data_IF_540067965446
#
_entry.id   IF_540067965446
#
_cell.length_a   1.000
_cell.length_b   1.000
_cell.length_c   1.000
_cell.angle_alpha   90.00
_cell.angle_beta   90.00
_cell.angle_gamma   90.00
#
_symmetry.space_group_name_H-M   'P 1'
#
loop_
_entity.id
_entity.type
_entity.pdbx_description
1 polymer ?
#
# COMPACT_ATOMS: atom_id res chain seq x y z
N UNK A 1 -32.34 8.88 -17.07
CA UNK A 1 -30.55 8.91 -17.59
C UNK A 1 -31.15 8.23 -19.11
N UNK A 2 -30.49 9.22 -19.89
CA UNK A 2 -29.90 8.48 -21.65
C UNK A 2 -29.36 7.17 -21.89
N UNK A 3 -29.55 6.28 -21.90
CA UNK A 3 -28.62 4.87 -22.27
C UNK A 3 -27.29 5.86 -23.14
N UNK A 4 -26.66 5.51 -22.63
CA UNK A 4 -25.18 5.46 -23.70
C UNK A 4 -24.12 6.44 -22.60
N UNK A 5 -23.89 7.25 -21.56
CA UNK A 5 -22.90 8.11 -21.10
C UNK A 5 -22.78 7.51 -19.77
N UNK A 6 -21.61 7.25 -19.34
CA UNK A 6 -20.80 6.65 -18.51
C UNK A 6 -20.78 7.94 -17.55
N UNK A 7 -21.74 7.36 -16.09
CA UNK A 7 -21.20 8.12 -15.10
C UNK A 7 -19.80 8.55 -14.64
N UNK A 8 -19.81 9.86 -14.47
CA UNK A 8 -18.64 10.81 -14.50
C UNK A 8 -17.60 10.03 -13.48
N UNK A 9 -17.83 9.77 -12.26
CA UNK A 9 -17.31 9.01 -11.23
C UNK A 9 -16.76 7.89 -11.33
N UNK A 10 -17.08 7.31 -12.77
CA UNK A 10 -16.16 5.79 -12.98
C UNK A 10 -14.65 6.99 -13.66
N UNK A 11 -14.90 7.72 -14.18
CA UNK A 11 -13.44 8.67 -14.84
C UNK A 11 -12.66 9.39 -13.38
N UNK A 12 -13.24 9.60 -12.67
CA UNK A 12 -12.65 10.08 -10.94
C UNK A 12 -11.86 8.75 -10.95
N UNK A 13 -12.59 7.43 -10.89
CA UNK A 13 -12.29 6.35 -9.84
C UNK A 13 -10.79 6.32 -11.14
N UNK A 14 -10.80 6.22 -12.58
CA UNK A 14 -9.22 5.94 -13.55
C UNK A 14 -8.16 7.05 -13.37
N UNK A 15 -8.82 7.94 -12.94
CA UNK A 15 -8.32 9.43 -12.66
C UNK A 15 -7.39 8.70 -11.29
N UNK A 16 -8.20 8.13 -10.21
CA UNK A 16 -7.26 8.15 -9.00
C UNK A 16 -6.32 7.11 -9.28
N UNK A 17 -6.72 6.02 -9.87
CA UNK A 17 -6.25 4.51 -10.34
C UNK A 17 -4.57 4.84 -11.26
N UNK A 18 -4.87 5.75 -12.16
CA UNK A 18 -3.67 6.71 -12.87
C UNK A 18 -2.62 7.30 -11.73
N UNK A 19 -3.40 8.07 -11.06
CA UNK A 19 -2.15 8.71 -10.38
C UNK A 19 -1.91 8.03 -9.39
N UNK A 20 -2.64 6.76 -8.54
CA UNK A 20 -1.77 5.83 -7.48
C UNK A 20 -0.94 5.22 -8.22
N UNK A 21 -1.07 4.66 -9.56
CA UNK A 21 0.36 4.10 -10.09
C UNK A 21 1.51 5.13 -10.50
N UNK A 22 1.25 6.05 -10.57
CA UNK A 22 2.32 6.60 -11.07
C UNK A 22 3.25 7.30 -9.80
N UNK A 23 2.65 7.79 -8.45
CA UNK A 23 2.55 8.18 -7.00
C UNK A 23 3.35 6.78 -6.41
N UNK A 24 1.91 6.24 -5.58
CA UNK A 24 2.42 5.41 -4.79
C UNK A 24 3.35 3.48 -5.59
N UNK A 25 2.96 3.47 -6.38
CA UNK A 25 3.68 2.51 -7.81
C UNK A 25 4.81 2.81 -7.47
N UNK A 26 5.21 3.99 -8.25
CA UNK A 26 6.94 4.59 -8.15
C UNK A 26 7.33 4.76 -6.86
N UNK A 27 6.74 5.63 -6.10
CA UNK A 27 7.68 6.18 -4.67
C UNK A 27 7.90 5.16 -3.56
N UNK A 28 6.56 4.16 -3.42
CA UNK A 28 6.85 3.25 -2.33
C UNK A 28 7.27 1.58 -3.25
N UNK A 29 6.84 1.11 -4.55
CA UNK A 29 7.00 -0.39 -5.08
C UNK A 29 8.26 -0.04 -5.72
N UNK A 30 8.19 0.75 -6.26
CA UNK A 30 9.81 1.13 -7.24
C UNK A 30 10.92 1.34 -6.42
N UNK A 31 10.98 1.78 -5.18
CA UNK A 31 12.44 2.53 -4.66
C UNK A 31 13.53 1.61 -4.08
N UNK A 32 12.77 -0.11 -3.91
CA UNK A 32 14.12 -0.90 -4.01
C UNK A 32 15.56 -0.54 -5.36
N UNK A 33 14.84 -0.44 -6.56
CA UNK A 33 15.10 -0.33 -7.69
C UNK A 33 16.45 0.33 -7.48
N UNK A 34 16.25 1.51 -7.01
CA UNK A 34 17.38 2.73 -6.23
C UNK A 34 17.82 2.36 -5.49
N UNK A 35 17.76 1.29 -4.79
CA UNK A 35 18.64 1.66 -3.34
C UNK A 35 20.37 1.04 -3.92
N UNK A 36 20.46 0.04 -4.32
CA UNK A 36 21.51 -0.21 -5.00
C UNK A 36 22.42 0.71 -5.82
N UNK A 37 22.13 1.30 -6.63
CA UNK A 37 22.44 2.06 -7.35
C UNK A 37 22.97 3.16 -6.72
N UNK A 38 22.14 3.81 -5.96
CA UNK A 38 22.36 4.81 -5.32
C UNK A 38 23.96 4.97 -4.04
N UNK A 39 23.30 3.71 -3.38
CA UNK A 39 24.30 3.17 -2.40
C UNK A 39 26.28 3.19 -3.31
N UNK A 40 25.96 2.58 -4.18
CA UNK A 40 27.16 2.31 -4.93
C UNK A 40 27.95 4.00 -5.57
N UNK A 41 26.99 4.80 -5.61
CA UNK A 41 27.36 6.35 -6.48
C UNK A 41 27.94 6.68 -5.39
N UNK A 42 27.62 6.92 -4.07
CA UNK A 42 27.30 7.96 -3.27
C UNK A 42 28.02 7.34 -1.79
N UNK A 43 28.11 6.36 -1.75
CA UNK A 43 28.95 5.31 -0.73
C UNK A 43 28.06 5.41 0.89
N UNK A 44 26.52 5.43 0.23
CA UNK A 44 25.92 5.23 1.21
C UNK A 44 25.23 3.64 1.97
N UNK A 45 25.66 3.61 3.22
CA UNK A 45 24.97 1.97 4.00
C UNK A 45 23.39 2.28 3.19
N UNK A 46 23.24 0.73 3.08
CA UNK A 46 21.45 -0.21 3.04
C UNK A 46 20.73 0.53 4.02
N UNK A 47 21.03 0.91 4.80
CA UNK A 47 20.34 1.50 6.16
C UNK A 47 19.91 2.85 5.86
N UNK A 48 20.88 4.11 5.37
CA UNK A 48 20.82 5.03 5.40
C UNK A 48 20.05 5.20 4.00
N UNK A 49 20.14 4.61 3.27
CA UNK A 49 19.04 4.59 2.08
C UNK A 49 17.60 4.52 2.17
N UNK A 50 17.49 3.34 2.70
CA UNK A 50 16.25 2.28 3.70
C UNK A 50 15.64 3.81 4.64
N UNK A 51 16.09 4.38 5.67
CA UNK A 51 15.54 5.53 6.31
C UNK A 51 14.65 6.62 5.63
N UNK A 52 14.70 6.78 4.35
CA UNK A 52 13.86 7.48 3.80
C UNK A 52 12.59 6.52 4.03
N UNK A 53 12.78 5.51 3.36
CA UNK A 53 11.35 4.83 3.50
C UNK A 53 10.71 4.77 4.71
N UNK A 54 11.36 4.68 5.72
CA UNK A 54 11.05 4.56 7.35
C UNK A 54 10.52 6.06 7.68
N UNK A 55 11.12 7.24 6.95
CA UNK A 55 10.34 8.44 7.44
C UNK A 55 9.13 8.47 6.49
N UNK A 56 8.99 8.51 4.81
CA UNK A 56 7.60 8.48 4.51
C UNK A 56 6.50 7.55 4.99
N UNK A 57 6.81 6.13 5.85
CA UNK A 57 6.12 5.68 6.71
C UNK A 57 5.50 6.38 7.72
N UNK A 58 6.23 6.89 8.79
CA UNK A 58 6.24 7.41 9.82
C UNK A 58 5.49 8.59 9.58
N UNK A 59 5.90 10.07 8.32
CA UNK A 59 5.10 10.98 7.97
C UNK A 59 3.41 10.29 7.72
N UNK A 60 3.57 9.53 6.85
CA UNK A 60 2.20 9.05 6.64
C UNK A 60 1.21 8.39 7.60
N UNK A 61 1.65 7.62 8.65
CA UNK A 61 1.68 7.17 10.03
C UNK A 61 0.79 8.51 10.65
N UNK A 62 1.59 9.63 10.94
CA UNK A 62 1.08 10.74 11.69
C UNK A 62 -0.07 11.65 10.94
N UNK A 63 0.29 11.68 9.21
CA UNK A 63 -1.06 12.49 9.19
C UNK A 63 -2.28 11.56 8.63
N UNK A 64 -2.26 10.17 8.94
CA UNK A 64 -3.32 9.15 8.61
C UNK A 64 -4.14 9.82 10.03
N UNK A 65 -2.96 9.41 11.52
CA UNK A 65 -3.72 10.04 12.48
C UNK A 65 -4.48 11.60 12.70
N UNK A 66 -3.57 12.56 12.55
CA UNK A 66 -4.31 13.81 12.11
C UNK A 66 -5.93 13.86 10.92
N UNK A 67 -5.95 13.07 10.00
CA UNK A 67 -6.97 12.88 8.65
C UNK A 67 -7.92 13.36 9.19
N UNK A 68 -8.76 12.93 9.97
CA UNK A 68 -10.12 13.39 11.09
C UNK A 68 -10.16 14.82 10.82
N UNK A 69 -9.03 15.53 11.89
CA UNK A 69 -9.00 17.07 12.20
C UNK A 69 -9.01 18.12 10.79
N UNK A 70 -7.97 17.03 10.21
CA UNK A 70 -7.24 17.88 8.78
C UNK A 70 -8.27 18.31 7.56
N UNK A 71 -9.04 16.99 7.56
CA UNK A 71 -10.06 16.99 6.40
C UNK A 71 -11.17 17.99 6.89
N UNK A 72 -11.53 18.40 7.89
CA UNK A 72 -12.40 19.20 8.17
C UNK A 72 -12.30 20.68 8.08
N UNK A 73 -10.89 20.92 7.82
CA UNK A 73 -10.45 22.39 7.89
C UNK A 73 -9.84 23.21 6.72
N UNK A 74 -9.91 21.77 6.03
CA UNK A 74 -9.05 22.49 4.26
C UNK A 74 -9.57 22.18 3.24
N UNK A 75 -9.10 22.52 2.72
CA UNK A 75 -9.98 23.22 1.34
C UNK A 75 -9.53 21.48 -0.04
N UNK A 76 -9.43 20.41 0.38
CA UNK A 76 -9.17 19.09 0.17
C UNK A 76 -8.24 19.16 -1.33
N UNK A 77 -9.61 19.76 -2.34
CA UNK A 77 -9.00 20.28 -3.73
C UNK A 77 -7.49 20.88 -3.76
N UNK A 78 -7.91 22.25 -3.18
CA UNK A 78 -6.85 22.89 -3.75
C UNK A 78 -5.91 22.49 -3.13
N UNK A 79 -5.71 21.84 -1.70
CA UNK A 79 -4.37 21.26 -1.56
C UNK A 79 -3.65 19.62 -2.61
N UNK A 80 -4.63 19.04 -2.72
CA UNK A 80 -4.36 18.30 -4.12
C UNK A 80 -3.89 18.96 -4.80
N UNK A 81 -4.71 19.89 -5.52
CA UNK A 81 -3.61 20.56 -6.84
C UNK A 81 -2.18 21.05 -6.29
N UNK A 82 -1.84 21.79 -5.46
CA UNK A 82 -0.62 21.85 -4.99
C UNK A 82 -0.08 21.06 -4.58
N UNK A 83 -0.45 19.77 -3.89
CA UNK A 83 1.01 18.51 -3.71
C UNK A 83 0.49 17.86 -5.13
N UNK A 84 -0.17 17.94 -6.15
CA UNK A 84 -0.13 17.51 -8.03
C UNK A 84 1.43 18.22 -8.06
N UNK A 85 1.39 19.76 -8.03
CA UNK A 85 2.72 20.18 -8.24
C UNK A 85 4.25 19.70 -7.29
N UNK A 86 4.03 19.85 -6.23
CA UNK A 86 5.26 19.35 -5.52
C UNK A 86 5.86 18.55 -5.15
N UNK A 87 4.36 17.05 -5.73
CA UNK A 87 5.02 15.87 -5.50
C UNK A 87 5.81 15.07 -6.74
N UNK A 88 5.65 15.22 -7.75
CA UNK A 88 6.93 15.61 -8.86
C UNK A 88 7.90 16.34 -8.56
N UNK A 89 7.67 17.56 -7.80
CA UNK A 89 8.96 18.55 -8.06
C UNK A 89 10.30 18.02 -6.85
N UNK A 90 9.55 17.82 -5.74
CA UNK A 90 10.27 16.72 -4.76
C UNK A 90 11.06 15.40 -5.41
N UNK A 91 10.20 14.93 -5.79
CA UNK A 91 11.20 13.39 -6.61
C UNK A 91 11.99 14.15 -7.77
N UNK A 92 12.01 14.91 -8.02
CA UNK A 92 12.99 15.52 -9.60
C UNK A 92 14.07 15.65 -8.58
N UNK A 93 13.94 16.94 -7.16
CA UNK A 93 15.32 17.36 -6.38
C UNK A 93 16.04 16.24 -6.05
N UNK A 94 15.49 15.04 -6.03
CA UNK A 94 16.26 13.53 -5.49
C UNK A 94 17.42 13.34 -6.37
N UNK A 95 17.56 14.12 -8.07
CA UNK A 95 18.57 14.42 -8.66
C UNK A 95 19.81 14.84 -8.95
N UNK A 96 19.78 16.10 -7.49
CA UNK A 96 20.66 17.01 -7.10
C UNK A 96 20.96 16.50 -5.85
N UNK A 97 20.69 15.85 -5.45
CA UNK A 97 21.11 15.41 -3.89
C UNK A 97 22.36 14.75 -3.57
N UNK A 98 23.59 15.52 -2.51
CA UNK A 98 25.11 14.96 -2.95
C UNK A 98 25.12 14.73 -1.38
N UNK A 99 24.21 14.25 -1.00
CA UNK A 99 24.24 13.65 0.75
C UNK A 99 23.38 13.26 1.08
N UNK A 100 23.30 12.43 2.02
CA UNK A 100 22.69 11.55 2.95
C UNK A 100 20.93 12.38 3.55
N UNK A 101 21.76 13.98 3.95
CA UNK A 101 20.92 14.81 4.68
C UNK A 101 19.79 15.37 3.78
N UNK A 102 20.28 16.00 2.54
CA UNK A 102 19.51 16.26 1.46
C UNK A 102 18.79 15.03 0.78
N UNK A 103 18.61 14.03 1.10
CA UNK A 103 17.63 12.98 0.89
C UNK A 103 16.57 12.89 1.95
N UNK A 104 16.74 12.84 2.98
CA UNK A 104 15.90 12.81 3.99
C UNK A 104 15.20 14.08 4.67
N UNK A 105 15.57 15.07 4.35
CA UNK A 105 14.93 16.76 3.77
C UNK A 105 14.00 16.86 2.55
N UNK A 106 14.66 16.46 1.40
CA UNK A 106 13.69 15.82 0.41
C UNK A 106 12.55 14.64 0.78
N UNK A 107 12.63 13.91 1.09
CA UNK A 107 12.04 12.83 1.69
C UNK A 107 10.90 13.58 2.68
N UNK A 108 11.19 14.14 3.44
CA UNK A 108 10.30 14.76 4.35
C UNK A 108 9.16 15.67 3.84
N UNK A 109 9.96 16.58 2.95
CA UNK A 109 9.09 17.68 2.29
C UNK A 109 7.85 16.59 1.12
N UNK A 110 8.43 15.55 0.58
CA UNK A 110 7.86 14.71 -0.37
C UNK A 110 7.02 14.11 -0.14
N UNK A 111 7.09 13.50 1.57
CA UNK A 111 5.92 12.78 2.29
C UNK A 111 5.02 13.62 2.67
N UNK A 112 4.97 14.45 2.92
CA UNK A 112 3.56 15.45 3.59
C UNK A 112 3.20 15.68 2.45
N UNK A 113 3.38 16.11 1.19
CA UNK A 113 2.85 16.40 -0.20
C UNK A 113 1.85 14.86 -0.58
N UNK A 114 2.77 14.12 -0.32
CA UNK A 114 2.45 12.49 -0.84
C UNK A 114 1.14 12.29 0.21
N UNK A 115 1.49 12.44 1.19
CA UNK A 115 0.35 12.00 1.98
C UNK A 115 -1.47 12.89 1.50
N UNK A 116 -1.03 14.00 0.87
CA UNK A 116 -2.43 14.54 0.42
C UNK A 116 -3.17 14.03 -1.39
N UNK A 117 -2.09 13.23 -1.81
CA UNK A 117 -2.77 12.55 -2.84
C UNK A 117 -2.37 11.15 -2.71
N UNK A 118 -2.41 10.53 -1.78
CA UNK A 118 -2.03 9.35 -1.13
C UNK A 118 -3.41 8.31 -1.46
N UNK A 119 -3.59 7.07 -1.36
CA UNK A 119 -4.68 5.96 -1.52
C UNK A 119 -5.75 6.04 -0.48
N UNK A 120 -5.26 6.72 0.95
CA UNK A 120 -6.71 6.92 2.09
C UNK A 120 -7.47 8.50 1.40
N UNK A 121 -6.98 9.46 0.72
CA UNK A 121 -7.64 10.36 0.26
C UNK A 121 -8.35 9.79 -0.78
N UNK A 122 -7.92 9.01 -1.87
CA UNK A 122 -9.04 8.71 -2.93
C UNK A 122 -9.82 7.85 -2.52
N UNK A 123 -9.77 6.93 -1.38
CA UNK A 123 -10.55 6.33 -1.08
C UNK A 123 -12.17 6.89 -0.46
N UNK A 124 -11.55 8.54 0.13
CA UNK A 124 -12.26 9.26 0.51
C UNK A 124 -12.86 9.80 -0.57
N UNK A 125 -12.53 10.55 -1.49
CA UNK A 125 -13.12 10.65 -2.59
C UNK A 125 -14.50 10.15 -3.63
N UNK A 126 -13.58 8.75 -3.69
CA UNK A 126 -14.76 7.42 -4.09
C UNK A 126 -15.85 7.45 -3.38
N UNK A 127 -15.49 7.05 -1.87
CA UNK A 127 -16.44 6.75 -1.15
C UNK A 127 -17.67 8.02 -1.17
N UNK A 128 -17.25 8.93 -1.48
CA UNK A 128 -18.40 10.16 -1.73
C UNK A 128 -18.98 10.09 -3.35
N UNK A 129 -18.46 9.24 -4.21
CA UNK A 129 -18.94 9.77 -5.53
C UNK A 129 -20.06 7.92 -5.80
N UNK A 130 -19.87 7.01 -4.82
CA UNK A 130 -20.38 5.89 -5.37
C UNK A 130 -21.30 5.14 -3.63
N UNK A 131 -22.29 4.98 -3.74
CA UNK A 131 -22.76 4.30 -2.89
C UNK A 131 -23.33 3.10 -3.19
N UNK A 132 -23.59 2.71 -3.80
CA UNK A 132 -23.77 1.13 -5.04
C UNK A 132 -22.13 0.85 -5.50
N UNK A 133 -21.86 -0.22 -5.59
CA UNK A 133 -20.43 -0.54 -5.61
C UNK A 133 -18.67 -0.49 -5.21
N UNK A 134 -19.37 0.32 -4.11
CA UNK A 134 -18.19 1.74 -3.97
C UNK A 134 -17.18 0.61 -3.51
N UNK A 135 -16.81 -0.79 -3.20
CA UNK A 135 -15.68 -1.66 -3.26
C UNK A 135 -15.04 -1.82 -4.06
N UNK A 136 -15.57 -2.30 -4.72
CA UNK A 136 -15.21 -2.34 -6.59
C UNK A 136 -14.74 -1.14 -6.85
N UNK A 137 -15.40 0.16 -6.92
CA UNK A 137 -14.52 1.28 -7.56
C UNK A 137 -13.31 1.49 -6.57
N UNK A 138 -13.43 1.47 -5.10
CA UNK A 138 -11.82 1.44 -4.26
C UNK A 138 -10.94 0.38 -4.39
N UNK A 139 -11.52 -0.42 -4.98
CA UNK A 139 -10.85 -1.62 -5.24
C UNK A 139 -10.06 -1.27 -7.03
N UNK A 140 -11.13 -0.60 -7.99
CA UNK A 140 -10.32 -0.27 -9.45
C UNK A 140 -9.18 1.03 -8.83
N UNK A 141 -9.30 1.91 -8.06
CA UNK A 141 -8.60 2.77 -8.09
C UNK A 141 -7.47 2.30 -7.52
N UNK A 142 -7.24 1.33 -6.11
CA UNK A 142 -5.61 0.58 -5.78
C UNK A 142 -5.65 -0.15 -6.10
N UNK A 143 -5.61 -0.43 -7.07
CA UNK A 143 -5.27 -1.50 -8.41
C UNK A 143 -3.93 -0.87 -9.18
N UNK A 144 -4.01 0.41 -9.42
CA UNK A 144 -3.01 1.19 -9.85
C UNK A 144 -1.47 1.18 -9.36
N UNK A 145 -1.40 1.16 -8.06
CA UNK A 145 -0.35 1.01 -7.30
C UNK A 145 -0.22 -0.75 -8.25
N UNK A 146 -0.12 -1.48 -8.16
CA UNK A 146 0.24 -2.91 -8.17
C UNK A 146 0.50 -2.69 -9.86
N UNK A 147 -0.33 -1.88 -10.84
CA UNK A 147 -0.09 -1.85 -12.33
C UNK A 147 1.15 -1.25 -12.40
N UNK A 148 0.98 0.29 -11.84
CA UNK A 148 2.38 0.85 -11.87
C UNK A 148 3.48 0.23 -11.59
N UNK A 149 3.62 -0.34 -10.33
CA UNK A 149 4.75 -0.89 -10.30
C UNK A 149 5.38 -1.92 -10.96
N UNK A 150 4.00 -2.88 -11.48
CA UNK A 150 4.54 -3.82 -12.68
C UNK A 150 5.04 -3.40 -13.86
N UNK A 151 4.85 -2.29 -14.38
CA UNK A 151 5.28 -1.60 -15.58
C UNK A 151 7.01 -0.95 -15.34
N UNK A 152 6.68 -0.20 -14.34
CA UNK A 152 7.69 0.99 -13.72
C UNK A 152 9.01 0.48 -12.58
N UNK A 153 8.86 -0.98 -12.61
CA UNK A 153 10.37 -1.61 -11.97
C UNK A 153 11.15 -1.49 -13.34
N UNK A 154 10.41 -2.66 -14.57
CA UNK A 154 11.38 -2.85 -15.29
C UNK A 154 11.73 -1.47 -15.95
N UNK A 155 10.83 -1.01 -16.15
CA UNK A 155 11.39 0.69 -16.89
C UNK A 155 12.56 1.50 -16.20
N UNK A 156 11.86 1.57 -14.69
CA UNK A 156 13.16 2.11 -13.74
C UNK A 156 14.46 1.62 -13.83
N UNK A 157 14.49 0.58 -13.67
CA UNK A 157 15.64 -0.39 -13.80
C UNK A 157 16.53 -0.52 -15.17
N UNK A 158 15.62 -0.42 -15.98
CA UNK A 158 16.79 -0.33 -17.66
C UNK A 158 16.98 1.64 -17.23
N UNK A 159 16.23 2.27 -17.31
CA UNK A 159 16.61 3.67 -17.36
C UNK A 159 18.05 3.84 -16.45
N UNK A 160 17.62 3.05 -15.47
CA UNK A 160 19.31 3.50 -14.26
C UNK A 160 20.33 2.43 -15.48
N UNK A 161 20.59 1.35 -15.58
CA UNK A 161 21.44 1.03 -16.43
C UNK A 161 21.80 2.09 -17.43
N UNK A 162 21.03 2.72 -18.68
CA UNK A 162 21.30 2.93 -19.57
C UNK A 162 21.93 4.86 -19.03
N UNK A 163 21.15 5.42 -18.55
CA UNK A 163 21.10 6.73 -17.95
C UNK A 163 21.55 7.21 -16.60
N UNK A 164 21.95 6.16 -15.93
CA UNK A 164 22.01 6.14 -14.12
C UNK A 164 20.55 6.73 -13.28
N UNK A 165 20.39 6.59 -12.15
CA UNK A 165 19.44 6.98 -11.03
C UNK A 165 19.36 8.43 -11.08
N UNK A 166 20.53 9.18 -11.14
CA UNK A 166 19.96 10.88 -11.10
C UNK A 166 19.36 11.11 -12.38
N UNK A 167 19.07 10.64 -13.92
CA UNK A 167 18.41 10.95 -14.94
C UNK A 167 16.86 10.42 -14.51
N UNK A 168 17.59 9.27 -14.75
CA UNK A 168 16.10 8.28 -13.89
C UNK A 168 15.03 9.06 -12.87
N UNK A 169 15.55 9.80 -11.92
CA UNK A 169 14.73 10.41 -10.90
C UNK A 169 13.80 11.80 -11.67
N UNK A 170 14.81 12.15 -12.94
CA UNK A 170 14.65 13.52 -13.41
C UNK A 170 13.07 13.27 -14.60
N UNK A 171 13.50 11.98 -15.37
CA UNK A 171 12.40 11.38 -16.12
C UNK A 171 11.05 10.91 -15.41
N UNK A 172 11.31 10.28 -14.38
CA UNK A 172 9.93 9.72 -14.01
C UNK A 172 9.25 10.86 -12.70
N UNK A 173 9.99 11.82 -12.58
CA UNK A 173 9.45 13.35 -11.99
C UNK A 173 8.69 13.83 -13.20
N UNK A 174 9.03 14.23 -14.14
CA UNK A 174 8.54 14.28 -15.39
C UNK A 174 6.91 13.45 -15.81
N UNK A 175 7.09 12.48 -15.98
CA UNK A 175 6.32 11.51 -15.76
C UNK A 175 4.85 11.49 -14.92
N UNK A 176 5.49 11.59 -13.76
CA UNK A 176 4.50 11.96 -12.62
C UNK A 176 3.59 13.46 -12.64
N UNK A 177 4.22 14.46 -13.07
CA UNK A 177 4.03 15.82 -13.59
C UNK A 177 2.90 15.60 -14.67
N UNK A 178 3.18 14.77 -15.43
CA UNK A 178 2.34 14.94 -17.04
C UNK A 178 1.29 13.78 -16.56
N UNK A 179 0.84 12.71 -15.48
CA UNK A 179 -0.15 11.90 -15.26
C UNK A 179 -0.73 13.04 -13.89
N UNK A 180 -0.17 13.63 -12.77
CA UNK A 180 -0.60 13.87 -11.92
C UNK A 180 -1.70 15.04 -11.48
N UNK A 181 -0.57 15.69 -12.68
CA UNK A 181 -1.47 17.20 -13.02
C UNK A 181 -2.72 17.59 -13.33
N UNK A 182 -2.97 16.91 -14.78
CA UNK A 182 -3.90 16.53 -15.31
C UNK A 182 -5.12 16.22 -15.07
N UNK A 183 -5.43 15.14 -14.29
CA UNK A 183 -5.61 14.04 -13.59
C UNK A 183 -6.36 14.68 -12.14
N UNK A 184 -5.49 15.66 -11.71
CA UNK A 184 -6.29 16.08 -10.49
C UNK A 184 -6.90 17.53 -11.11
N UNK A 185 -6.11 18.55 -11.70
CA UNK A 185 -6.91 19.39 -12.10
C UNK A 185 -8.23 19.53 -12.97
N UNK A 186 -8.27 18.54 -13.79
CA UNK A 186 -9.39 18.51 -14.82
C UNK A 186 -10.56 17.00 -14.03
N UNK A 187 -9.75 16.12 -13.80
CA UNK A 187 -10.80 15.04 -13.56
C UNK A 187 -11.18 15.16 -12.14
N UNK A 188 -10.18 14.81 -11.24
CA UNK A 188 -11.09 14.97 -9.54
C UNK A 188 -11.47 15.93 -9.09
N UNK A 189 -12.96 15.43 -8.95
CA UNK A 189 -13.54 16.56 -7.73
C UNK A 189 -13.97 15.80 -6.47
N UNK A 190 -14.32 16.70 -5.49
CA UNK A 190 -14.58 15.83 -3.96
C UNK A 190 -15.97 15.50 -4.06
N UNK A 191 -16.62 15.43 -4.60
CA UNK A 191 -17.89 15.64 -4.36
C UNK A 191 -18.79 15.32 -5.83
N UNK A 192 -20.08 14.83 -5.66
CA UNK A 192 -20.76 14.40 -7.17
C UNK A 192 -21.43 16.20 -7.37
N UNK A 193 -21.67 17.15 -6.04
CA UNK A 193 -22.99 17.97 -6.01
C UNK A 193 -21.46 19.00 -6.87
N UNK A 194 -20.43 18.89 -6.63
CA UNK A 194 -19.45 19.73 -7.51
C UNK A 194 -19.14 20.24 -8.96
N UNK A 195 -20.28 18.76 -9.67
CA UNK A 195 -20.80 18.88 -11.13
C UNK A 195 -22.46 18.66 -11.28
N UNK A 196 -22.88 19.31 -10.09
CA UNK A 196 -24.54 19.11 -10.01
C UNK A 196 -24.89 17.45 -10.36
N UNK A 197 -24.34 16.59 -9.51
CA UNK A 197 -24.67 15.43 -9.73
C UNK A 197 -25.08 14.26 -8.41
N UNK A 198 -25.73 13.28 -8.31
CA UNK A 198 -26.02 12.75 -7.31
C UNK A 198 -25.27 11.72 -7.25
N UNK A 199 -24.62 11.08 -6.04
CA UNK A 199 -24.17 9.94 -5.63
C UNK A 199 -24.33 8.53 -6.29
N UNK A 200 -23.40 7.64 -7.23
CA UNK A 200 -23.92 6.55 -8.03
C UNK A 200 -24.80 5.76 -7.04
N UNK A 201 -26.06 5.41 -7.53
CA UNK A 201 -26.90 4.15 -6.99
C UNK A 201 -27.74 4.82 -5.52
N UNK A 202 -27.51 6.54 -5.23
CA UNK A 202 -28.46 7.12 -4.25
C UNK A 202 -30.33 7.04 -4.53
N UNK A 203 -30.40 6.80 -5.95
CA UNK A 203 -31.81 6.58 -6.32
C UNK A 203 -32.60 5.10 -5.69
N UNK A 204 -31.59 4.48 -6.22
CA UNK A 204 -32.28 2.94 -5.82
C UNK A 204 -31.93 2.77 -4.37
N UNK A 205 -31.30 3.15 -3.35
CA UNK A 205 -30.94 3.38 -2.22
C UNK A 205 -32.59 4.35 -1.61
N UNK A 206 -32.90 5.11 -1.71
CA UNK A 206 -34.25 5.79 -1.97
C UNK A 206 -35.50 5.40 -2.05
N UNK A 207 -35.64 4.39 -3.23
CA UNK A 207 -36.41 3.84 -4.24
C UNK A 207 -36.65 2.39 -2.81
N UNK A 208 -36.06 1.95 -2.10
CA UNK A 208 -36.15 0.69 -1.93
C UNK A 208 -36.78 0.87 -0.13
N UNK A 209 -37.22 2.55 0.26
CA UNK A 209 -37.64 2.58 1.51
C UNK A 209 -36.93 2.28 2.90
N UNK A 210 -35.75 1.36 2.99
CA UNK A 210 -35.09 1.37 4.04
C UNK A 210 -34.14 2.16 4.63
N UNK A 211 -34.03 3.65 5.13
CA UNK A 211 -33.39 3.97 5.61
C UNK A 211 -34.03 5.42 6.42
N UNK A 212 -35.16 5.08 7.06
CA UNK A 212 -35.40 6.17 8.07
C UNK A 212 -35.51 5.44 9.11
N UNK A 213 -34.46 4.77 9.72
CA UNK A 213 -34.23 4.11 10.88
C UNK A 213 -32.70 3.90 10.94
N UNK A 214 -31.70 3.84 11.28
CA UNK A 214 -30.38 2.92 10.99
C UNK A 214 -31.00 1.62 11.72
N UNK A 215 -30.11 1.30 10.81
CA UNK A 215 -29.86 -0.19 11.02
C UNK A 215 -28.82 0.04 12.36
N UNK A 216 -29.35 -0.68 13.38
CA UNK A 216 -28.46 -0.88 14.73
C UNK A 216 -27.02 -1.17 13.98
N UNK A 217 -26.21 -0.79 14.11
CA UNK A 217 -25.18 -1.02 13.83
C UNK A 217 -24.50 -1.57 14.97
N UNK A 218 -24.96 -2.95 14.50
CA UNK A 218 -24.54 -4.03 15.30
C UNK A 218 -22.63 -4.62 15.63
N UNK A 219 -22.28 -4.34 16.89
CA UNK A 219 -20.97 -4.50 17.41
C UNK A 219 -20.36 -3.73 18.36
N UNK A 220 -19.14 -4.29 18.90
CA UNK A 220 -18.63 -3.23 19.73
C UNK A 220 -17.89 -1.80 19.90
N UNK A 221 -18.02 -0.70 20.93
CA UNK A 221 -17.69 0.10 20.95
C UNK A 221 -15.63 0.20 20.75
N UNK A 222 -15.19 1.13 20.60
CA UNK A 222 -13.46 0.89 20.85
C UNK A 222 -13.09 0.55 22.01
N UNK A 223 -13.78 1.13 22.89
CA UNK A 223 -13.09 0.94 24.72
C UNK A 223 -14.01 -0.51 24.99
N UNK A 224 -14.76 -1.49 24.45
CA UNK A 224 -14.92 -2.96 24.55
C UNK A 224 -14.50 -3.69 23.71
N UNK A 225 -13.79 -2.98 22.43
CA UNK A 225 -12.98 -3.67 22.06
C UNK A 225 -11.93 -3.72 22.43
N UNK A 226 -11.20 -2.78 22.76
CA UNK A 226 -10.05 -3.00 23.50
C UNK A 226 -9.96 -3.45 25.25
N UNK A 227 -10.56 -4.15 25.28
CA UNK A 227 -10.53 -5.09 26.33
C UNK A 227 -10.96 -7.11 25.89
N UNK A 228 -11.19 -6.47 25.19
CA UNK A 228 -11.42 -7.95 24.23
C UNK A 228 -9.56 -8.50 24.15
N UNK A 229 -8.86 -9.64 24.36
CA UNK A 229 -7.74 -10.21 24.05
C UNK A 229 -7.77 -10.06 22.60
N UNK A 230 -8.96 -10.58 21.33
CA UNK A 230 -8.79 -10.90 20.05
C UNK A 230 -8.61 -9.04 19.49
N UNK A 231 -8.81 -8.19 20.32
CA UNK A 231 -8.13 -6.81 19.50
C UNK A 231 -6.57 -6.88 19.44
N UNK A 232 -5.84 -7.12 20.73
CA UNK A 232 -4.37 -7.54 20.94
C UNK A 232 -3.30 -7.99 19.72
N UNK A 233 -4.27 -9.22 19.90
CA UNK A 233 -4.14 -10.01 19.03
C UNK A 233 -3.72 -10.02 17.73
N UNK A 234 -4.75 -9.42 17.00
CA UNK A 234 -5.05 -8.81 16.09
C UNK A 234 -4.02 -7.70 15.39
N UNK A 235 -3.68 -6.74 16.52
CA UNK A 235 -3.08 -5.31 16.38
C UNK A 235 -1.40 -6.07 16.06
N UNK A 236 -1.41 -6.78 16.96
CA UNK A 236 0.40 -7.70 17.03
C UNK A 236 0.59 -8.31 15.93
N UNK A 237 0.08 -9.26 15.70
CA UNK A 237 -0.30 -9.76 14.51
C UNK A 237 -0.10 -8.78 13.36
N UNK A 238 -0.35 -8.04 13.45
CA UNK A 238 -0.70 -7.14 12.13
C UNK A 238 0.77 -6.49 11.59
N UNK A 239 1.38 -6.05 12.89
CA UNK A 239 2.03 -4.93 12.91
C UNK A 239 3.19 -6.13 12.64
N UNK A 240 3.63 -7.56 12.89
CA UNK A 240 5.01 -8.13 12.93
C UNK A 240 4.43 -8.43 10.91
N UNK A 241 3.42 -8.97 10.86
CA UNK A 241 2.89 -9.64 9.49
C UNK A 241 3.25 -8.34 8.40
N UNK A 242 2.83 -7.17 8.82
CA UNK A 242 3.18 -5.80 7.62
C UNK A 242 4.93 -5.36 7.70
N UNK A 243 5.49 -5.78 9.04
CA UNK A 243 6.81 -5.55 9.14
C UNK A 243 7.60 -6.79 7.87
N UNK A 244 7.03 -8.14 8.15
CA UNK A 244 7.50 -8.86 6.72
C UNK A 244 7.31 -8.74 5.69
N UNK A 245 6.41 -8.47 5.32
CA UNK A 245 5.60 -7.60 4.20
C UNK A 245 6.51 -6.77 3.61
N UNK A 246 6.78 -5.91 4.79
CA UNK A 246 7.45 -4.48 3.93
C UNK A 246 9.33 -5.09 4.03
N UNK A 247 9.24 -5.86 4.40
CA UNK A 247 11.10 -6.42 4.46
C UNK A 247 10.65 -7.32 3.24
N UNK A 248 10.03 -7.58 2.69
CA UNK A 248 10.08 -8.52 1.62
C UNK A 248 10.29 -7.78 0.42
N UNK A 249 8.97 -6.61 0.43
CA UNK A 249 8.95 -5.71 -0.79
C UNK A 249 10.44 -4.98 -1.36
N UNK A 250 10.99 -4.29 0.34
CA UNK A 250 11.98 -3.32 -0.37
C UNK A 250 13.36 -4.43 -0.40
N UNK A 251 13.76 -5.49 -0.12
CA UNK A 251 14.84 -6.16 -0.37
C UNK A 251 14.80 -7.32 -1.03
N UNK A 252 13.60 -7.12 -2.20
CA UNK A 252 13.51 -8.41 -3.35
C UNK A 252 14.33 -8.00 -4.57
N UNK A 253 14.62 -7.18 -4.92
CA UNK A 253 14.94 -6.43 -6.37
C UNK A 253 16.70 -6.64 -5.65
N UNK A 254 17.44 -5.69 -4.82
CA UNK A 254 18.48 -6.25 -4.24
C UNK A 254 19.09 -7.56 -3.88
N UNK A 255 18.21 -8.09 -3.00
CA UNK A 255 18.09 -9.38 -2.75
C UNK A 255 18.77 -10.58 -3.78
N UNK A 256 17.73 -10.22 -4.40
CA UNK A 256 18.10 -11.04 -6.26
C UNK A 256 19.23 -10.81 -7.08
N UNK A 257 19.82 -9.22 -7.04
CA UNK A 257 20.93 -8.87 -7.59
C UNK A 257 22.18 -9.41 -6.94
N UNK A 258 22.18 -8.97 -5.73
CA UNK A 258 23.22 -9.45 -4.80
C UNK A 258 23.12 -11.31 -4.60
N UNK A 259 22.38 -11.89 -5.38
CA UNK A 259 22.76 -13.20 -5.20
C UNK A 259 23.04 -13.79 -6.45
N UNK A 260 23.36 -12.86 -7.36
CA UNK A 260 24.03 -13.14 -9.02
C UNK A 260 23.23 -13.13 -10.11
N UNK A 261 21.53 -12.76 -9.61
CA UNK A 261 20.93 -12.59 -10.78
C UNK A 261 21.41 -11.06 -11.70
N UNK A 262 20.95 -11.08 -12.94
CA UNK A 262 21.44 -10.06 -13.27
C UNK A 262 20.08 -8.75 -13.03
N UNK A 263 20.37 -7.41 -12.87
CA UNK A 263 19.72 -6.36 -12.48
C UNK A 263 18.35 -6.39 -13.22
N UNK A 264 18.09 -6.40 -14.77
CA UNK A 264 17.78 -6.56 -15.24
C UNK A 264 16.77 -7.54 -14.98
N UNK A 265 17.15 -9.15 -14.45
CA UNK A 265 16.06 -10.01 -14.02
C UNK A 265 15.43 -9.92 -12.78
N UNK A 266 16.42 -9.34 -12.13
CA UNK A 266 15.79 -8.86 -10.65
C UNK A 266 14.50 -7.98 -10.35
N UNK A 267 14.60 -6.57 -11.71
CA UNK A 267 13.42 -6.08 -11.66
C UNK A 267 12.46 -6.46 -12.84
N UNK A 268 12.74 -7.20 -13.53
CA UNK A 268 11.11 -8.00 -13.88
C UNK A 268 11.10 -9.26 -13.15
N UNK A 269 11.52 -9.72 -12.15
CA UNK A 269 10.65 -10.61 -11.06
C UNK A 269 10.02 -10.12 -10.46
N UNK A 270 10.34 -8.58 -9.91
CA UNK A 270 9.76 -7.16 -8.82
C UNK A 270 8.36 -7.26 -9.81
N UNK A 271 8.67 -6.56 -11.15
CA UNK A 271 7.23 -6.28 -11.91
C UNK A 271 6.57 -7.49 -11.88
N UNK A 272 7.40 -9.06 -12.35
CA UNK A 272 6.10 -10.11 -12.45
C UNK A 272 5.25 -10.25 -10.95
N UNK A 273 6.23 -9.93 -9.61
CA UNK A 273 5.91 -10.14 -8.57
C UNK A 273 4.53 -9.11 -8.21
N UNK A 274 4.63 -7.84 -8.65
CA UNK A 274 3.42 -6.50 -8.63
C UNK A 274 1.88 -6.86 -9.06
N UNK A 275 2.33 -7.52 -10.51
CA UNK A 275 1.34 -8.12 -11.18
C UNK A 275 0.51 -9.21 -10.59
N UNK A 276 1.43 -10.52 -9.46
CA UNK A 276 0.13 -11.01 -8.87
C UNK A 276 0.18 -10.30 -7.78
N UNK A 277 0.33 -9.44 -6.90
CA UNK A 277 -0.29 -8.76 -6.04
C UNK A 277 -1.51 -8.38 -6.67
N UNK A 278 -1.48 -7.73 -7.81
CA UNK A 278 -2.81 -7.06 -7.74
C UNK A 278 -3.88 -7.94 -8.29
N UNK A 279 -3.45 -9.00 -8.61
CA UNK A 279 -4.34 -10.85 -8.60
C UNK A 279 -4.89 -11.08 -7.61
N UNK A 280 -3.87 -11.42 -6.64
CA UNK A 280 -4.00 -11.64 -5.31
C UNK A 280 -5.09 -10.95 -4.60
N UNK A 281 -5.10 -9.65 -4.65
CA UNK A 281 -5.92 -8.88 -3.93
C UNK A 281 -7.59 -9.33 -4.27
N UNK A 282 -7.43 -9.30 -5.59
CA UNK A 282 -9.04 -9.74 -6.14
C UNK A 282 -9.47 -11.05 -5.49
N UNK A 283 -8.06 -11.98 -5.43
CA UNK A 283 -8.65 -13.52 -5.21
C UNK A 283 -8.73 -13.40 -3.31
N UNK A 284 -7.74 -13.10 -2.79
CA UNK A 284 -7.93 -12.89 -1.55
C UNK A 284 -9.26 -12.34 -0.89
N UNK A 285 -9.63 -11.05 -1.62
CA UNK A 285 -11.12 -10.68 -1.24
C UNK A 285 -12.30 -11.89 -1.38
N UNK A 286 -12.46 -12.30 -2.78
CA UNK A 286 -13.15 -13.51 -2.72
C UNK A 286 -13.03 -14.69 -1.99
N UNK A 287 -11.76 -15.21 -1.35
CA UNK A 287 -11.40 -16.15 -0.63
C UNK A 287 -11.98 -15.99 1.20
N UNK A 288 -12.66 -14.79 1.14
CA UNK A 288 -13.14 -14.09 2.71
C UNK A 288 -14.29 -13.96 2.72
N UNK A 289 -14.75 -13.99 1.26
CA UNK A 289 -16.47 -14.41 1.05
C UNK A 289 -16.66 -15.56 1.00
N UNK A 290 -15.68 -16.28 0.54
CA UNK A 290 -16.20 -18.21 0.43
C UNK A 290 -15.64 -19.16 1.58
N UNK A 291 -14.45 -18.70 2.29
CA UNK A 291 -14.08 -19.91 3.19
C UNK A 291 -13.97 -18.86 4.27
N UNK A 292 -14.45 -17.94 5.06
CA UNK A 292 -15.05 -17.25 5.88
C UNK A 292 -13.41 -16.60 6.32
N UNK A 293 -13.36 -15.60 7.36
CA UNK A 293 -12.46 -14.13 8.23
C UNK A 293 -11.13 -15.33 8.04
N UNK A 294 -11.43 -16.37 8.98
CA UNK A 294 -10.31 -17.38 9.86
C UNK A 294 -9.08 -17.99 8.64
N UNK A 295 -10.12 -18.76 8.02
CA UNK A 295 -9.48 -19.47 7.04
C UNK A 295 -8.58 -18.24 5.70
N UNK A 296 -9.08 -17.58 5.12
CA UNK A 296 -8.45 -16.72 4.34
C UNK A 296 -7.61 -15.89 5.10
N UNK A 297 -7.85 -15.62 6.53
CA UNK A 297 -6.13 -14.72 6.70
C UNK A 297 -4.91 -15.76 7.01
N UNK A 298 -5.59 -16.93 7.40
CA UNK A 298 -4.09 -17.70 7.68
C UNK A 298 -3.56 -18.31 5.98
N UNK A 299 -4.72 -18.51 5.16
CA UNK A 299 -3.64 -18.92 4.07
C UNK A 299 -3.19 -17.70 3.06
N UNK A 300 -3.67 -16.79 3.77
CA UNK A 300 -3.14 -14.98 3.62
C UNK A 300 -1.53 -15.45 3.80
N UNK A 301 -0.84 -15.84 5.06
CA UNK A 301 -0.08 -16.03 6.25
C UNK A 301 0.99 -16.93 5.62
N UNK A 302 0.15 -17.79 5.50
CA UNK A 302 1.23 -19.12 4.84
C UNK A 302 1.41 -18.74 3.32
N UNK A 303 0.85 -17.99 2.55
CA UNK A 303 1.21 -17.60 1.21
C UNK A 303 2.57 -17.35 1.38
N UNK A 304 2.11 -15.96 2.61
CA UNK A 304 3.60 -15.00 2.76
C UNK A 304 4.69 -15.92 3.30
N UNK A 305 4.84 -16.60 4.06
CA UNK A 305 5.83 -17.67 4.43
C UNK A 305 6.46 -18.33 3.44
N UNK A 306 5.76 -18.80 2.49
CA UNK A 306 6.33 -20.02 1.53
C UNK A 306 6.91 -18.79 0.80
N UNK A 307 6.55 -17.34 -0.03
CA UNK A 307 7.12 -15.96 -0.35
C UNK A 307 8.69 -15.90 0.58
N UNK A 308 8.50 -16.26 1.74
CA UNK A 308 10.20 -16.11 2.37
C UNK A 308 11.06 -16.64 2.55
N UNK A 309 10.17 -17.98 2.55
CA UNK A 309 11.11 -19.26 2.47
C UNK A 309 11.74 -19.39 0.69
N UNK A 310 10.96 -19.12 -0.13
CA UNK A 310 11.63 -18.03 -1.30
C UNK A 310 12.99 -17.55 -1.07
N UNK A 311 12.12 -16.68 -0.81
CA UNK A 311 13.28 -15.65 -0.55
C UNK A 311 14.76 -15.87 0.39
N UNK A 312 14.92 -16.99 0.93
CA UNK A 312 16.08 -17.88 1.94
C UNK A 312 16.92 -18.85 0.75
N UNK A 313 16.36 -18.95 -0.03
CA UNK A 313 16.66 -20.12 -1.24
C UNK A 313 16.24 -19.52 -2.62
N UNK A 314 16.54 -18.61 -3.12
CA UNK A 314 16.43 -18.01 -4.22
C UNK A 314 17.16 -18.25 -5.38
N UNK A 315 18.02 -19.44 -4.85
CA UNK A 315 18.91 -19.37 -6.17
C UNK A 315 18.13 -20.71 -7.04
N UNK A 316 17.04 -21.40 -6.66
CA UNK A 316 16.55 -22.60 -7.51
C UNK A 316 14.79 -21.66 -7.89
N UNK A 317 14.77 -22.25 -8.93
CA UNK A 317 13.47 -21.86 -9.83
C UNK A 317 12.40 -21.59 -9.34
N UNK A 318 12.12 -23.08 -8.43
CA UNK A 318 10.88 -23.13 -7.85
C UNK A 318 10.97 -22.04 -6.65
N UNK A 319 11.81 -21.75 -5.90
CA UNK A 319 11.86 -20.62 -5.22
C UNK A 319 11.41 -18.89 -5.64
N UNK A 320 11.33 -19.04 -7.20
CA UNK A 320 11.68 -17.85 -7.56
C UNK A 320 10.10 -17.75 -7.79
N UNK A 321 8.98 -19.57 -8.03
CA UNK A 321 7.40 -19.33 -8.16
C UNK A 321 7.38 -18.97 -6.96
N UNK A 322 7.85 -19.90 -5.54
CA UNK A 322 7.27 -19.01 -4.54
C UNK A 322 7.30 -17.64 -3.83
N UNK A 323 8.05 -16.66 -4.33
CA UNK A 323 8.42 -15.33 -4.57
C UNK A 323 7.13 -14.60 -4.99
N UNK A 324 6.72 -14.80 -6.54
CA UNK A 324 5.52 -14.64 -7.29
C UNK A 324 4.45 -14.98 -6.46
N UNK A 325 4.42 -16.44 -5.71
CA UNK A 325 2.91 -16.56 -5.18
C UNK A 325 2.98 -15.93 -3.71
N UNK A 326 3.80 -15.65 -2.96
CA UNK A 326 4.26 -15.06 -2.04
C UNK A 326 3.85 -13.64 -1.71
N UNK A 327 4.22 -13.08 -2.74
CA UNK A 327 3.99 -11.50 -3.00
C UNK A 327 2.18 -11.51 -3.48
N UNK A 328 1.98 -12.49 -4.54
CA UNK A 328 0.74 -12.41 -4.81
C UNK A 328 -0.63 -12.20 -3.91
N UNK A 329 -0.77 -13.66 -3.23
CA UNK A 329 -1.21 -13.39 -2.20
C UNK A 329 -0.81 -13.39 -0.85
N UNK A 330 0.26 -13.09 -0.65
CA UNK A 330 0.80 -13.13 0.89
C UNK A 330 0.62 -11.53 1.30
N UNK A 331 1.21 -10.73 0.80
CA UNK A 331 1.49 -9.67 0.78
C UNK A 331 0.24 -8.55 0.54
N UNK A 332 -0.88 -8.87 -0.57
CA UNK A 332 -1.97 -8.70 0.01
C UNK A 332 -3.03 -8.57 1.48
N UNK A 333 -2.31 -9.36 2.61
CA UNK A 333 -2.84 -9.39 3.63
C UNK A 333 -3.38 -8.08 4.34
N UNK A 334 -1.93 -7.17 4.33
CA UNK A 334 -2.00 -5.64 4.71
C UNK A 334 -3.26 -4.91 3.96
N UNK A 335 -3.95 -4.53 2.80
CA UNK A 335 -5.01 -4.37 2.25
C UNK A 335 -6.34 -4.47 2.26
N UNK A 336 -6.45 -6.25 2.30
CA UNK A 336 -7.85 -6.48 2.16
C UNK A 336 -7.92 -7.36 3.85
N UNK A 337 -6.86 -7.81 4.31
CA UNK A 337 -7.82 -8.43 5.84
C UNK A 337 -7.43 -7.65 6.46
N UNK A 338 -7.50 -6.78 7.17
CA UNK A 338 -7.57 -5.93 8.03
C UNK A 338 -8.82 -5.00 8.13
N UNK A 339 -9.53 -4.43 6.80
CA UNK A 339 -10.44 -3.88 7.04
C UNK A 339 -11.89 -5.20 7.24
N UNK A 340 -11.40 -6.20 6.54
CA UNK A 340 -12.37 -7.55 6.35
C UNK A 340 -12.58 -7.63 7.88
N UNK A 341 -11.06 -8.25 8.37
CA UNK A 341 -11.38 -9.06 10.17
C UNK A 341 -12.09 -7.88 11.38
N UNK A 342 -11.57 -6.39 10.86
CA UNK A 342 -12.02 -5.38 11.73
C UNK A 342 -13.59 -5.52 11.39
N UNK A 343 -14.45 -5.31 10.77
CA UNK A 343 -15.57 -5.52 10.05
C UNK A 343 -16.45 -6.69 10.85
N UNK A 344 -15.50 -8.10 10.26
CA UNK A 344 -16.20 -9.23 10.82
C UNK A 344 -16.08 -9.91 12.40
N UNK A 345 -15.21 -9.29 13.43
CA UNK A 345 -14.99 -9.42 14.30
C UNK A 345 -15.50 -8.10 15.30
N UNK A 346 -15.87 -7.12 15.37
CA UNK A 346 -15.31 -6.06 15.81
C UNK A 346 -17.09 -5.28 15.43
N UNK A 347 -17.68 -5.37 14.39
CA UNK A 347 -19.03 -4.91 13.68
C UNK A 347 -18.68 -3.42 13.37
N UNK A 348 -20.05 -2.98 13.20
CA UNK A 348 -19.89 -1.72 12.17
C UNK A 348 -19.97 -0.41 13.43
N UNK A 349 -20.39 -0.73 14.30
CA UNK A 349 -20.92 0.41 15.40
C UNK A 349 -19.63 1.38 15.84
N UNK A 350 -18.49 1.00 15.82
CA UNK A 350 -17.23 1.98 15.70
C UNK A 350 -15.96 1.45 15.12
N UNK A 351 -16.57 0.95 13.85
CA UNK A 351 -15.67 0.26 12.86
C UNK A 351 -14.48 1.40 12.45
N UNK A 352 -14.79 2.68 12.40
CA UNK A 352 -13.61 3.89 12.07
C UNK A 352 -12.86 4.02 13.09
N UNK A 353 -13.15 4.06 14.25
CA UNK A 353 -12.17 3.96 15.51
C UNK A 353 -11.37 3.11 15.83
N UNK A 354 -12.07 1.96 15.75
CA UNK A 354 -11.18 0.44 15.58
C UNK A 354 -10.21 -0.16 14.66
N UNK A 355 -10.71 0.39 13.43
CA UNK A 355 -10.28 0.15 12.30
C UNK A 355 -8.81 1.34 12.40
N UNK A 356 -8.96 2.44 12.39
CA UNK A 356 -7.76 3.71 12.68
C UNK A 356 -7.00 3.69 13.36
N UNK A 357 -7.23 2.50 14.81
CA UNK A 357 -6.05 2.14 15.89
C UNK A 357 -5.20 0.83 15.38
N UNK A 358 -6.01 -0.05 14.67
CA UNK A 358 -5.27 -1.15 14.04
C UNK A 358 -4.15 -0.87 12.71
N UNK A 359 -4.64 0.02 11.95
CA UNK A 359 -4.04 0.16 10.87
C UNK A 359 -2.80 1.44 11.52
N UNK A 360 -3.14 2.36 12.56
CA UNK A 360 -1.95 3.11 13.03
C UNK A 360 -1.08 2.04 13.44
N UNK A 361 -1.24 1.20 14.45
CA UNK A 361 -0.32 0.17 14.83
C UNK A 361 0.33 -0.71 13.73
N UNK A 362 -0.49 -1.03 12.77
CA UNK A 362 0.61 -1.87 11.18
C UNK A 362 1.32 -0.56 10.84
N UNK A 363 1.43 0.63 10.79
CA UNK A 363 2.16 1.55 10.35
C UNK A 363 3.64 1.46 11.21
N UNK A 364 3.79 0.72 12.40
CA UNK A 364 4.58 0.97 13.20
C UNK A 364 5.58 -0.27 12.44
N UNK A 365 4.92 -1.22 12.07
CA UNK A 365 5.75 -2.42 11.36
C UNK A 365 6.14 -1.92 9.89
N UNK A 366 5.20 -1.30 9.09
CA UNK A 366 6.12 -0.45 7.83
C UNK A 366 7.15 0.60 7.90
N UNK A 367 7.30 0.81 8.82
CA UNK A 367 8.22 2.05 9.44
C UNK A 367 9.49 1.44 10.10
N UNK A 368 9.59 0.54 10.58
CA UNK A 368 10.35 -0.57 11.59
C UNK A 368 11.00 -1.01 10.06
N UNK A 369 10.36 -1.62 9.46
CA UNK A 369 11.18 -2.77 8.14
C UNK A 369 12.26 -2.21 7.95
N UNK A 370 12.18 -1.08 6.82
CA UNK A 370 13.47 -0.67 6.65
C UNK A 370 14.26 -0.63 6.63
N UNK A 371 14.37 -0.01 8.16
CA UNK A 371 15.57 0.27 9.03
C UNK A 371 16.38 -1.12 9.23
N UNK A 372 15.71 -1.97 9.91
CA UNK A 372 16.18 -3.07 10.16
C UNK A 372 16.76 -3.94 8.94
N UNK A 373 16.17 -3.58 7.79
CA UNK A 373 16.38 -4.97 6.46
C UNK A 373 17.94 -4.29 6.15
N UNK A 374 18.11 -3.24 6.22
CA UNK A 374 19.15 -2.09 6.01
C UNK A 374 20.23 -2.00 7.02
N UNK A 375 20.02 -2.74 7.92
CA UNK A 375 21.51 -2.94 9.22
C UNK A 375 21.33 -4.12 8.88
N UNK A 376 20.48 -5.41 8.64
CA UNK A 376 20.97 -6.66 8.99
C UNK A 376 22.00 -6.51 7.97
N UNK A 377 21.79 -6.13 6.11
CA UNK A 377 22.50 -6.08 5.54
C UNK A 377 23.99 -5.22 5.58
N UNK A 378 23.79 -4.63 6.05
CA UNK A 378 25.21 -3.94 6.32
C UNK A 378 25.87 -4.37 7.84
N UNK A 379 25.37 -5.34 8.62
CA UNK A 379 26.42 -5.67 9.60
C UNK A 379 26.54 -7.62 8.72
N UNK A 380 25.63 -8.17 8.34
CA UNK A 380 25.64 -9.45 7.69
C UNK A 380 26.06 -10.02 6.44
N UNK A 381 26.18 -8.75 5.64
CA UNK A 381 26.00 -8.74 3.84
C UNK A 381 25.28 -9.93 3.17
N UNK A 382 24.00 -9.80 4.37
CA UNK A 382 23.01 -10.86 3.49
C UNK A 382 21.78 -10.20 3.92
N UNK A 383 20.68 -10.23 3.49
CA UNK A 383 19.20 -10.49 4.07
C UNK A 383 18.87 -11.65 4.48
N UNK A 384 19.30 -12.49 4.45
CA UNK A 384 19.12 -13.98 5.00
C UNK A 384 18.58 -13.73 6.43
N UNK A 385 19.15 -13.20 7.28
CA UNK A 385 19.12 -13.16 8.72
C UNK A 385 17.67 -12.40 9.20
N UNK A 386 17.35 -11.58 8.20
CA UNK A 386 15.85 -11.06 8.72
C UNK A 386 14.34 -11.39 8.09
N UNK A 387 15.14 -12.64 6.77
CA UNK A 387 13.94 -13.44 6.54
C UNK A 387 13.76 -14.38 7.69
N UNK A 388 14.89 -15.29 8.23
CA UNK A 388 14.36 -16.01 9.32
C UNK A 388 13.86 -15.48 10.17
N UNK A 389 14.03 -14.29 10.73
CA UNK A 389 13.47 -13.32 11.73
C UNK A 389 12.03 -13.32 11.52
N UNK A 390 11.69 -12.57 10.29
CA UNK A 390 10.29 -12.17 9.72
C UNK A 390 9.49 -13.69 9.22
N UNK A 391 10.12 -14.79 9.00
CA UNK A 391 9.37 -16.35 8.68
C UNK A 391 9.29 -16.29 10.35
N UNK A 392 9.95 -16.45 11.47
CA UNK A 392 9.44 -16.51 13.08
C UNK A 392 8.43 -15.79 13.15
N UNK A 393 8.06 -14.83 13.01
CA UNK A 393 7.25 -13.98 13.23
C UNK A 393 6.00 -13.68 12.02
N UNK A 394 5.82 -14.48 10.89
CA UNK A 394 4.77 -15.15 10.35
C UNK A 394 3.94 -16.38 10.51
N UNK A 395 5.07 -17.25 11.29
CA UNK A 395 4.39 -18.54 11.64
C UNK A 395 3.65 -17.92 13.39
N UNK A 396 4.20 -17.21 14.11
CA UNK A 396 3.57 -16.97 15.84
C UNK A 396 2.38 -16.22 15.21
N UNK A 397 2.12 -15.40 13.89
CA UNK A 397 0.99 -14.87 13.34
C UNK A 397 -0.18 -15.72 13.16
N UNK A 398 0.40 -16.91 12.30
CA UNK A 398 -0.65 -17.84 11.45
C UNK A 398 -0.99 -18.75 12.92
N UNK A 399 -0.26 -19.01 14.19
CA UNK A 399 -0.88 -19.50 15.59
C UNK A 399 -2.02 -18.46 15.65
N UNK A 400 -1.29 -17.52 16.49
CA UNK A 400 -2.30 -16.41 16.93
C UNK A 400 -3.23 -16.09 16.08
N UNK A 401 -3.23 -15.79 14.92
CA UNK A 401 -4.79 -15.94 13.97
C UNK A 401 -5.95 -16.75 13.75
N UNK A 402 -5.16 -18.06 14.36
CA UNK A 402 -5.87 -19.30 13.82
C UNK A 402 -6.29 -19.32 15.45
N UNK A 403 -5.82 -19.38 16.21
CA UNK A 403 -6.47 -19.31 17.83
C UNK A 403 -7.52 -17.95 17.99
N UNK A 404 -6.93 -16.79 17.38
CA UNK A 404 -7.80 -15.61 18.48
C UNK A 404 -9.02 -15.42 17.51
N UNK A 405 -9.26 -15.79 16.08
CA UNK A 405 -10.12 -15.65 14.99
C UNK A 405 -11.22 -16.84 14.96
N UNK A 406 -12.45 -16.26 14.88
CA UNK A 406 -13.94 -17.24 15.34
C UNK A 406 -13.79 -18.04 14.18
N UNK A 407 -14.00 -19.74 14.73
CA UNK A 407 -14.39 -20.47 13.73
C UNK A 407 -15.56 -20.18 12.93
N UNK A 408 -16.40 -19.52 12.97
CA UNK A 408 -17.65 -19.39 12.20
C UNK A 408 -17.57 -17.64 12.26
N UNK A 409 -18.21 -17.01 10.49
CA UNK A 409 -18.70 -15.52 10.79
C UNK A 409 -19.69 -15.29 11.63
N UNK A 410 -19.59 -14.54 12.10
CA UNK A 410 -21.20 -14.37 12.98
C UNK A 410 -22.27 -13.58 11.45
N UNK A 411 -22.95 -14.61 10.76
CA UNK A 411 -23.45 -14.03 9.52
C UNK A 411 -24.37 -13.21 9.94
#
# INVERSE_FOLDING_TARGET
MGKGKIYYGWYVVAAACAVVAVTMGIITNCFSQFIKPVCADMGFTRQQMSMNQTMLSVVQMVMAMMWGWLSKRINLHKWMCAAAILVPFFYFSYSYARNIYMFYGITLLLSISYCIISMMVFTYIVGNWFVKNRGVAIGMASMGSGIGAMIMNTVISQMIIAWGWRFTYKAVAVLMFLVVVPCIFLVIREKPSDKGLEPYGADEVSAQGKSKGGVPFEGVTMAEAAKMPVFWAVALTSVGLVMSISVFYQTLAPHLSDNGYSVTFAAVMTSVSMGALAIGKVMLGRMFDRLGTRKAAVIACICTLIGIIGMIYCKATVSLLAIIFGVGLGCSFGAICMPIITQNVFGMKDYNSIYGKLSAATGLGGAFAPIISGRTYDIYGSYVPIYAVAAAITVAGIIILAVALPKKDKG
#
